data_IF_438592597146
#
_entry.id   IF_438592597146
#
_cell.length_a   1.000
_cell.length_b   1.000
_cell.length_c   1.000
_cell.angle_alpha   90.00
_cell.angle_beta   90.00
_cell.angle_gamma   90.00
#
_symmetry.space_group_name_H-M   'P 1'
#
loop_
_entity.id
_entity.type
_entity.pdbx_description
1 polymer ?
#
# COMPACT_ATOMS: atom_id res chain seq x y z
N UNK A 1 -16.74 27.39 2.21
CA UNK A 1 -16.50 25.87 1.95
C UNK A 1 -15.31 25.29 1.13
N UNK A 2 -14.46 24.71 1.53
CA UNK A 2 -13.55 23.51 1.23
C UNK A 2 -14.33 22.84 -0.52
N UNK A 3 -14.06 22.66 -1.18
CA UNK A 3 -14.37 21.55 -2.16
C UNK A 3 -14.79 20.13 -1.76
N UNK A 4 -15.93 19.25 -1.50
CA UNK A 4 -14.90 17.81 -1.08
C UNK A 4 -14.40 17.40 -2.17
N UNK A 5 -13.25 16.52 -1.65
CA UNK A 5 -12.38 15.63 -2.49
C UNK A 5 -12.60 14.22 -2.95
N UNK A 6 -12.19 14.03 -4.55
CA UNK A 6 -12.76 12.50 -5.00
C UNK A 6 -11.43 11.96 -4.26
N UNK A 7 -11.89 10.63 -3.65
CA UNK A 7 -11.23 9.97 -2.82
C UNK A 7 -10.98 8.30 -3.46
N UNK A 8 -10.00 7.80 -4.44
CA UNK A 8 -10.11 6.70 -4.71
C UNK A 8 -9.51 5.40 -3.39
N UNK A 9 -10.09 4.60 -3.10
CA UNK A 9 -9.24 3.43 -1.53
C UNK A 9 -9.69 2.11 -2.39
N UNK A 10 -8.03 1.53 -2.65
CA UNK A 10 -8.19 0.10 -3.50
C UNK A 10 -8.19 -0.83 -1.78
N UNK A 11 -8.95 -2.15 -1.99
CA UNK A 11 -9.11 -2.67 -0.43
C UNK A 11 -9.71 -2.16 0.71
N UNK A 12 -11.02 -1.47 -0.08
CA UNK A 12 -11.60 -0.89 0.72
C UNK A 12 -12.69 -1.50 2.05
N UNK A 13 -12.88 -2.58 1.90
CA UNK A 13 -13.99 -3.53 1.98
C UNK A 13 -13.32 -4.23 3.74
N UNK A 14 -12.47 -4.06 3.80
CA UNK A 14 -11.92 -4.03 5.24
C UNK A 14 -10.34 -4.02 6.15
N UNK A 15 -9.96 -4.17 6.84
CA UNK A 15 -8.89 -3.95 7.59
C UNK A 15 -8.34 -2.40 7.70
N UNK A 16 -7.12 -2.06 7.31
CA UNK A 16 -6.72 -0.67 7.10
C UNK A 16 -7.21 0.09 6.06
N UNK A 17 -7.59 -0.64 4.94
CA UNK A 17 -8.97 0.05 3.78
C UNK A 17 -9.63 0.85 4.18
N UNK A 18 -10.77 -0.16 5.06
CA UNK A 18 -11.89 0.22 5.96
C UNK A 18 -11.44 1.27 6.47
N UNK A 19 -10.60 1.59 7.48
CA UNK A 19 -10.51 2.58 8.58
C UNK A 19 -9.90 3.70 7.36
N UNK A 20 -9.33 3.69 6.36
CA UNK A 20 -9.10 4.49 5.49
C UNK A 20 -10.51 5.49 4.78
N UNK A 21 -11.44 4.10 4.66
CA UNK A 21 -12.55 4.94 3.47
C UNK A 21 -13.85 5.72 4.98
N UNK A 22 -13.39 4.93 6.29
CA UNK A 22 -14.31 5.72 7.43
C UNK A 22 -13.51 6.67 7.68
N UNK A 23 -12.37 7.38 7.72
CA UNK A 23 -11.55 8.58 7.71
C UNK A 23 -11.99 9.34 6.64
N UNK A 24 -11.76 9.18 5.83
CA UNK A 24 -12.30 10.28 4.56
C UNK A 24 -13.89 10.60 4.62
N UNK A 25 -14.46 9.58 4.90
CA UNK A 25 -15.92 9.83 4.85
C UNK A 25 -16.17 10.90 5.94
N UNK A 26 -15.60 10.52 7.36
CA UNK A 26 -16.02 11.44 8.28
C UNK A 26 -15.08 12.90 8.13
N UNK A 27 -14.59 13.15 7.05
CA UNK A 27 -13.87 14.87 6.82
C UNK A 27 -14.60 14.95 5.97
N UNK A 28 -15.81 14.42 5.05
CA UNK A 28 -16.52 14.66 4.33
C UNK A 28 -16.47 14.89 2.79
N UNK A 29 -15.39 13.82 2.48
CA UNK A 29 -14.56 14.02 1.23
C UNK A 29 -16.00 12.26 0.70
N UNK A 30 -15.91 12.49 -0.72
CA UNK A 30 -16.72 11.47 -1.51
C UNK A 30 -15.45 10.19 -1.98
N UNK A 31 -15.39 9.05 -1.49
CA UNK A 31 -14.92 7.95 -1.07
C UNK A 31 -15.33 7.07 -2.43
N UNK A 32 -14.59 6.62 -2.97
CA UNK A 32 -14.89 5.37 -3.88
C UNK A 32 -13.95 4.70 -3.46
N UNK A 33 -14.64 3.01 -3.50
CA UNK A 33 -13.53 1.70 -3.07
C UNK A 33 -13.60 0.66 -4.26
N UNK A 34 -12.82 0.54 -4.42
CA UNK A 34 -11.72 -0.55 -5.72
C UNK A 34 -11.48 -2.11 -4.83
N UNK A 35 -12.53 -3.09 -4.89
CA UNK A 35 -12.13 -4.16 -3.95
C UNK A 35 -13.03 -5.06 -4.89
N UNK A 36 -12.50 -6.51 -4.82
CA UNK A 36 -13.31 -7.48 -5.36
C UNK A 36 -14.58 -7.89 -4.53
N UNK A 37 -14.69 -7.33 -3.29
CA UNK A 37 -16.02 -6.95 -2.60
C UNK A 37 -16.60 -6.24 -2.07
N UNK A 38 -17.75 -5.94 -2.08
CA UNK A 38 -18.44 -4.74 -0.88
C UNK A 38 -17.83 -4.55 0.08
N UNK A 39 -17.68 -3.68 0.86
CA UNK A 39 -17.29 -2.53 2.09
C UNK A 39 -18.47 -2.66 3.05
N UNK A 40 -18.49 -2.37 4.11
CA UNK A 40 -19.78 -1.81 4.84
C UNK A 40 -19.76 -0.65 4.84
N UNK A 41 -18.55 0.01 4.55
CA UNK A 41 -18.66 1.58 4.58
C UNK A 41 -20.23 2.15 3.76
N UNK A 42 -20.09 3.20 3.71
CA UNK A 42 -21.52 4.43 3.18
C UNK A 42 -20.52 4.67 1.81
N UNK A 43 -19.61 3.62 0.94
CA UNK A 43 -18.76 4.63 -0.10
C UNK A 43 -19.42 3.86 -1.38
N UNK A 44 -19.47 4.75 -2.12
CA UNK A 44 -19.71 4.05 -3.86
C UNK A 44 -18.36 3.09 -3.95
N UNK A 45 -18.91 1.68 -4.17
CA UNK A 45 -18.59 0.30 -4.55
C UNK A 45 -18.02 0.46 -5.97
N UNK A 46 -16.93 0.08 -6.44
CA UNK A 46 -16.82 -0.56 -8.13
C UNK A 46 -16.10 -1.82 -7.59
N UNK A 47 -16.14 -2.87 -8.24
CA UNK A 47 -15.80 -4.08 -8.14
C UNK A 47 -14.55 -4.28 -9.00
N UNK A 48 -13.52 -4.30 -8.88
CA UNK A 48 -11.86 -4.20 -9.26
C UNK A 48 -11.41 -5.77 -8.33
N UNK A 49 -10.73 -6.69 -9.42
CA UNK A 49 -9.41 -7.22 -9.35
C UNK A 49 -8.21 -6.29 -9.79
N UNK A 50 -7.76 -6.49 -8.72
CA UNK A 50 -5.88 -5.67 -8.96
C UNK A 50 -4.63 -6.65 -9.89
N UNK A 51 -5.43 -8.28 -9.84
CA UNK A 51 -4.31 -9.06 -10.27
C UNK A 51 -4.87 -9.07 -11.89
N UNK A 52 -6.18 -8.48 -12.63
CA UNK A 52 -6.51 -8.62 -13.68
C UNK A 52 -6.45 -6.93 -14.41
N UNK A 53 -5.26 -6.06 -15.29
CA UNK A 53 -5.52 -5.39 -16.03
C UNK A 53 -6.54 -5.09 -16.86
N UNK A 54 -7.62 -5.56 -17.04
CA UNK A 54 -8.77 -5.23 -17.77
C UNK A 54 -10.14 -4.60 -16.80
N UNK A 55 -9.91 -5.60 -15.77
CA UNK A 55 -10.45 -5.47 -14.88
C UNK A 55 -10.16 -3.54 -13.71
N UNK A 56 -8.88 -3.43 -13.88
CA UNK A 56 -8.45 -2.11 -13.25
C UNK A 56 -8.65 -1.82 -14.72
N UNK A 57 -8.59 -1.39 -15.64
CA UNK A 57 -9.11 -0.31 -16.88
C UNK A 57 -10.43 0.13 -16.76
N UNK A 58 -11.32 -1.28 -16.51
CA UNK A 58 -12.74 -0.69 -16.43
C UNK A 58 -13.22 0.00 -15.41
N UNK A 59 -12.42 -0.45 -14.21
CA UNK A 59 -12.72 0.40 -13.07
C UNK A 59 -12.18 1.79 -13.00
N UNK A 60 -11.27 2.24 -13.84
CA UNK A 60 -10.28 3.50 -13.81
C UNK A 60 -11.65 4.42 -14.81
N UNK A 61 -12.00 3.70 -16.11
CA UNK A 61 -13.14 4.03 -16.90
C UNK A 61 -14.71 4.28 -16.11
N UNK A 62 -14.87 3.75 -15.36
CA UNK A 62 -15.87 4.15 -14.16
C UNK A 62 -16.12 5.19 -13.56
N UNK A 63 -15.17 5.87 -12.90
CA UNK A 63 -14.45 7.13 -11.64
C UNK A 63 -15.09 8.11 -12.61
N UNK A 64 -15.80 8.54 -12.96
CA UNK A 64 -16.45 9.52 -13.71
C UNK A 64 -16.22 10.93 -13.37
N UNK A 65 -15.51 11.14 -12.42
CA UNK A 65 -14.79 12.42 -12.29
C UNK A 65 -13.00 12.77 -11.72
N UNK A 66 -12.63 13.94 -12.12
CA UNK A 66 -11.28 13.60 -11.88
C UNK A 66 -10.35 13.10 -10.27
N UNK A 67 -9.53 12.75 -9.96
CA UNK A 67 -9.72 11.72 -8.53
C UNK A 67 -8.36 12.70 -7.55
N UNK A 68 -9.12 13.63 -6.50
CA UNK A 68 -7.65 14.27 -6.12
C UNK A 68 -6.96 13.13 -5.64
N UNK A 69 -7.11 12.44 -4.60
CA UNK A 69 -6.53 11.19 -3.12
C UNK A 69 -6.63 9.83 -4.22
N UNK A 70 -5.64 9.44 -4.04
CA UNK A 70 -5.66 7.79 -4.18
C UNK A 70 -4.75 7.05 -2.96
N UNK A 71 -5.50 6.12 -2.49
CA UNK A 71 -5.18 5.20 -1.28
C UNK A 71 -5.07 3.72 -1.78
N UNK A 72 -3.85 3.07 -2.42
CA UNK A 72 -3.46 1.87 -2.58
C UNK A 72 -3.09 0.82 -1.31
N UNK A 73 -4.22 0.61 -0.73
CA UNK A 73 -4.45 -0.23 0.17
C UNK A 73 -4.36 -2.08 -0.32
N UNK A 74 -5.09 -2.08 -0.83
CA UNK A 74 -5.07 -3.67 -1.44
C UNK A 74 -3.84 -4.32 -0.92
N UNK A 75 -3.91 -5.37 -0.19
CA UNK A 75 -2.89 -7.07 -0.61
C UNK A 75 -3.13 -7.97 -0.05
N UNK A 76 -1.95 -8.86 -0.31
CA UNK A 76 -2.59 -10.18 0.04
C UNK A 76 -1.05 -10.62 0.59
N UNK A 77 -1.49 -11.50 1.66
CA UNK A 77 0.01 -12.06 2.26
C UNK A 77 0.54 -12.96 1.78
N UNK A 78 1.70 -13.31 2.62
CA UNK A 78 3.13 -14.34 2.11
C UNK A 78 2.53 -15.61 2.05
N UNK A 79 1.17 -16.20 2.59
CA UNK A 79 0.38 -17.49 2.27
C UNK A 79 -0.42 -17.57 0.77
N UNK A 80 -0.35 -16.38 0.02
CA UNK A 80 -0.79 -16.90 -1.14
C UNK A 80 0.18 -17.06 -2.69
N UNK A 81 -0.15 -17.55 -3.86
CA UNK A 81 1.09 -17.07 -4.84
C UNK A 81 1.58 -16.60 -5.55
N UNK A 82 3.08 -16.53 -5.28
CA UNK A 82 3.59 -15.52 -5.99
C UNK A 82 3.01 -14.26 -6.92
N UNK A 83 2.40 -15.28 -7.82
CA UNK A 83 2.29 -14.63 -9.25
C UNK A 83 0.91 -13.39 -8.83
N UNK A 84 -0.04 -14.03 -7.59
CA UNK A 84 -0.70 -13.27 -7.19
C UNK A 84 -0.32 -12.12 -6.12
N UNK A 85 0.66 -12.48 -5.23
CA UNK A 85 0.89 -11.50 -4.60
C UNK A 85 1.73 -10.32 -5.31
N UNK A 86 2.68 -10.40 -6.42
CA UNK A 86 3.27 -9.66 -7.39
C UNK A 86 1.94 -9.09 -8.31
N UNK A 87 1.22 -9.81 -8.84
CA UNK A 87 -0.12 -9.09 -9.47
C UNK A 87 -0.95 -8.09 -8.63
N UNK A 88 -0.95 -8.31 -7.19
CA UNK A 88 -2.23 -7.41 -6.32
C UNK A 88 -1.29 -6.26 -5.42
N UNK A 89 0.04 -6.96 -5.03
CA UNK A 89 0.48 -5.87 -4.03
C UNK A 89 1.44 -4.62 -5.01
N UNK A 90 1.90 -5.15 -6.22
CA UNK A 90 3.26 -4.15 -7.18
C UNK A 90 2.56 -3.86 -7.92
N UNK A 91 2.38 -5.29 -9.07
CA UNK A 91 2.18 -4.76 -10.76
C UNK A 91 1.19 -3.94 -11.03
N UNK A 92 -0.65 -4.48 -10.35
CA UNK A 92 -1.97 -3.67 -10.24
C UNK A 92 -1.98 -2.21 -9.51
N UNK A 93 -0.91 -2.44 -8.69
CA UNK A 93 -1.19 -0.99 -7.79
C UNK A 93 -0.35 -0.19 -8.87
N UNK A 94 0.58 -0.12 -9.04
CA UNK A 94 1.35 0.48 -10.38
C UNK A 94 0.71 1.11 -11.51
N UNK A 95 -0.09 -0.38 -12.11
CA UNK A 95 -0.93 -0.11 -13.52
C UNK A 95 -1.80 0.77 -13.11
N UNK A 96 -2.90 0.55 -11.65
CA UNK A 96 -3.73 1.71 -11.61
C UNK A 96 -3.36 3.29 -11.66
N UNK A 97 -2.10 3.05 -10.53
CA UNK A 97 -1.20 4.54 -10.22
C UNK A 97 -1.34 5.50 -11.52
N UNK A 98 -0.09 4.06 -12.35
CA UNK A 98 0.05 4.79 -13.71
C UNK A 98 -1.31 5.08 -14.66
N UNK A 99 -2.30 4.82 -14.47
CA UNK A 99 -3.70 5.45 -15.48
C UNK A 99 -4.48 6.01 -14.62
N UNK A 100 -4.21 6.50 -13.58
CA UNK A 100 -5.05 7.59 -12.68
C UNK A 100 -4.00 9.06 -12.84
N UNK A 101 -3.04 8.88 -12.27
CA UNK A 101 -1.95 9.95 -12.33
C UNK A 101 -2.57 10.96 -13.91
N UNK A 102 -2.76 10.73 -14.29
CA UNK A 102 -2.66 11.81 -15.72
C UNK A 102 -3.97 12.51 -15.73
N UNK A 103 -4.84 12.19 -14.86
CA UNK A 103 -6.31 12.24 -14.56
C UNK A 103 -6.34 12.66 -13.03
N UNK A 104 -6.04 13.26 -12.48
CA UNK A 104 -5.91 13.15 -11.21
C UNK A 104 -5.91 15.18 -11.23
N UNK A 105 -6.36 15.16 -9.99
CA UNK A 105 -6.21 17.22 -10.30
C UNK A 105 -4.92 17.55 -9.68
N UNK A 106 -4.23 18.55 -10.37
CA UNK A 106 -2.89 19.03 -9.66
C UNK A 106 -3.21 19.46 -8.12
N UNK A 107 -2.20 18.65 -7.19
CA UNK A 107 -2.13 18.95 -6.04
C UNK A 107 -2.52 17.67 -5.29
N UNK A 108 -2.99 17.01 -5.80
CA UNK A 108 -3.22 15.74 -5.45
C UNK A 108 -2.23 14.62 -5.12
N UNK A 109 -2.56 13.67 -4.29
CA UNK A 109 -2.17 12.54 -3.78
C UNK A 109 -2.13 10.92 -4.06
N UNK A 110 -1.02 10.29 -3.98
CA UNK A 110 -0.90 8.65 -3.82
C UNK A 110 -0.22 8.52 -2.57
N UNK A 111 -1.11 7.52 -1.62
CA UNK A 111 -0.25 7.36 -0.88
C UNK A 111 -0.59 5.65 -0.68
N UNK A 112 0.07 4.72 -0.69
CA UNK A 112 0.63 3.13 -0.93
C UNK A 112 1.02 2.66 0.87
N UNK A 113 0.67 1.82 0.62
CA UNK A 113 0.78 0.88 2.41
C UNK A 113 1.47 -0.21 1.53
N UNK A 114 2.64 -0.09 2.28
CA UNK A 114 4.01 -0.98 2.08
C UNK A 114 3.85 -1.67 3.38
N UNK A 115 5.07 -2.04 3.86
CA UNK A 115 5.06 -2.74 4.86
C UNK A 115 6.20 -2.86 5.43
N UNK A 116 6.80 -2.67 6.60
CA UNK A 116 8.27 -3.22 7.23
C UNK A 116 8.79 -4.00 7.20
N UNK A 117 7.99 -5.11 6.11
CA UNK A 117 8.77 -6.14 5.24
C UNK A 117 9.77 -5.54 4.27
N UNK A 118 9.38 -4.05 4.04
CA UNK A 118 10.36 -3.87 2.70
C UNK A 118 10.99 -3.11 3.37
N UNK A 119 11.50 -3.23 4.52
CA UNK A 119 12.80 -2.45 5.22
C UNK A 119 13.90 -2.43 4.44
N UNK A 120 14.21 -3.58 4.04
CA UNK A 120 15.92 -3.81 3.74
C UNK A 120 15.83 -3.87 2.01
N UNK A 121 14.76 -3.28 1.50
CA UNK A 121 15.16 -2.71 0.19
C UNK A 121 16.58 -2.45 -0.19
N UNK A 122 17.36 -1.73 0.34
CA UNK A 122 18.87 -1.22 0.08
C UNK A 122 19.43 -2.52 -0.48
N UNK A 123 19.27 -3.71 0.43
CA UNK A 123 20.25 -4.93 -0.07
C UNK A 123 19.87 -5.88 -0.69
N UNK A 124 18.20 -5.46 -1.42
CA UNK A 124 18.27 -6.23 -2.60
C UNK A 124 17.99 -5.38 -3.83
N UNK A 125 18.58 -4.15 -3.58
CA UNK A 125 18.14 -3.24 -4.55
C UNK A 125 18.48 -3.33 -6.27
N UNK A 126 19.16 -4.38 -6.74
CA UNK A 126 19.17 -4.98 -7.83
C UNK A 126 18.11 -5.79 -8.39
N UNK A 127 17.60 -6.62 -7.42
CA UNK A 127 16.40 -7.43 -7.83
C UNK A 127 14.93 -6.44 -7.95
N UNK A 128 15.24 -5.84 -7.02
CA UNK A 128 14.05 -4.77 -6.73
C UNK A 128 14.00 -4.16 -8.14
N UNK A 129 15.09 -3.44 -8.23
CA UNK A 129 15.30 -2.95 -9.35
C UNK A 129 14.84 -3.64 -10.92
N UNK A 130 14.92 -4.64 -11.04
CA UNK A 130 14.15 -5.53 -12.04
C UNK A 130 13.25 -5.13 -12.50
N UNK A 131 12.25 -5.54 -11.16
CA UNK A 131 10.56 -5.94 -10.77
C UNK A 131 10.29 -4.55 -11.43
N UNK A 132 11.02 -2.98 -10.49
CA UNK A 132 10.16 -1.80 -10.79
C UNK A 132 10.32 -1.22 -12.21
N UNK A 133 11.22 -1.86 -12.93
CA UNK A 133 11.69 -1.47 -14.40
C UNK A 133 11.24 -2.49 -15.41
N UNK A 134 10.49 -3.16 -15.08
CA UNK A 134 9.32 -4.75 -15.72
C UNK A 134 8.67 -3.13 -16.63
N UNK A 135 8.43 -3.98 -17.93
CA UNK A 135 8.39 -2.71 -18.80
C UNK A 135 6.38 -3.07 -18.60
N UNK A 136 6.15 -3.69 -18.28
CA UNK A 136 4.22 -4.07 -18.36
C UNK A 136 4.17 -5.01 -16.87
N UNK A 137 2.86 -5.44 -16.75
CA UNK A 137 2.24 -5.81 -15.47
C UNK A 137 2.95 -7.52 -15.96
N UNK A 138 2.53 -7.72 -17.01
CA UNK A 138 2.44 -9.64 -17.08
C UNK A 138 4.29 -9.85 -17.41
N UNK A 139 5.16 -9.14 -18.27
CA UNK A 139 6.63 -9.17 -17.77
C UNK A 139 6.72 -9.22 -16.43
N UNK A 140 6.03 -8.23 -15.71
CA UNK A 140 6.97 -7.67 -14.13
C UNK A 140 6.54 -9.52 -13.63
N UNK A 141 5.25 -9.63 -13.79
CA UNK A 141 4.61 -10.90 -12.88
C UNK A 141 5.50 -12.27 -13.22
N UNK A 142 6.26 -12.34 -14.42
CA UNK A 142 6.80 -13.33 -15.28
C UNK A 142 8.52 -13.11 -14.57
N UNK A 143 9.02 -12.04 -14.36
CA UNK A 143 10.21 -11.39 -13.86
C UNK A 143 10.43 -12.44 -12.43
N UNK A 144 9.00 -11.38 -12.00
CA UNK A 144 8.94 -12.14 -10.06
C UNK A 144 8.94 -14.10 -10.01
N UNK A 145 7.98 -14.43 -10.93
CA UNK A 145 7.94 -15.94 -10.57
C UNK A 145 9.04 -16.88 -10.62
N UNK A 146 9.76 -16.11 -11.93
CA UNK A 146 11.30 -17.17 -12.00
C UNK A 146 12.36 -16.58 -11.11
N UNK A 147 12.33 -15.77 -10.42
CA UNK A 147 13.46 -15.03 -9.22
C UNK A 147 13.00 -15.76 -8.19
N UNK A 148 11.96 -15.89 -7.72
CA UNK A 148 11.70 -15.29 -6.44
C UNK A 148 10.98 -17.54 -5.63
N UNK A 149 12.00 -17.68 -4.55
CA UNK A 149 11.35 -18.85 -3.97
C UNK A 149 10.13 -19.32 -3.69
N UNK A 150 9.73 -18.42 -2.85
CA UNK A 150 8.04 -18.59 -2.07
C UNK A 150 7.22 -17.51 -2.05
N UNK A 151 6.29 -17.84 -1.59
CA UNK A 151 5.37 -16.41 -1.00
C UNK A 151 5.65 -15.51 -0.35
N UNK A 152 6.40 -15.98 0.94
CA UNK A 152 7.10 -14.81 1.85
C UNK A 152 8.14 -14.17 0.98
N UNK A 153 8.99 -14.51 0.42
CA UNK A 153 9.98 -13.66 -0.63
C UNK A 153 9.23 -12.57 -1.47
N UNK A 154 8.26 -12.80 -2.24
CA UNK A 154 7.16 -12.47 -2.63
C UNK A 154 6.76 -11.24 -2.44
N UNK A 155 5.96 -11.60 -1.25
CA UNK A 155 5.52 -10.32 -0.16
C UNK A 155 6.78 -9.33 -0.04
N UNK A 156 7.82 -9.87 0.78
CA UNK A 156 8.46 -8.89 0.82
C UNK A 156 9.47 -7.97 -0.22
N UNK A 157 9.24 -8.72 -1.40
CA UNK A 157 9.63 -7.95 -2.65
C UNK A 157 8.68 -7.06 -3.39
N UNK A 158 7.46 -7.71 -3.49
CA UNK A 158 6.66 -6.61 -3.81
C UNK A 158 6.64 -5.43 -3.07
N UNK A 159 6.47 -5.66 -1.33
CA UNK A 159 7.03 -4.59 -0.37
C UNK A 159 7.88 -3.42 -0.54
N UNK A 160 8.80 -4.13 -0.76
CA UNK A 160 10.58 -3.36 -1.04
C UNK A 160 10.18 -2.64 -2.47
N UNK A 161 9.50 -3.12 -3.67
CA UNK A 161 9.39 -2.82 -5.03
C UNK A 161 8.31 -1.83 -4.84
N UNK A 162 7.21 -1.47 -4.19
CA UNK A 162 6.94 -0.56 -3.97
C UNK A 162 7.23 0.75 -3.51
N UNK A 163 7.70 0.31 -2.65
CA UNK A 163 8.89 1.86 -1.99
C UNK A 163 9.33 2.43 -2.82
N UNK A 164 10.20 1.83 -3.35
CA UNK A 164 11.57 1.96 -4.23
C UNK A 164 11.12 2.58 -6.00
N UNK A 165 9.53 2.15 -6.36
CA UNK A 165 9.21 2.01 -7.34
C UNK A 165 8.31 4.03 -7.25
N UNK A 166 7.98 3.52 -5.86
CA UNK A 166 7.10 5.34 -5.43
C UNK A 166 8.40 6.51 -5.15
N UNK A 167 9.40 6.14 -5.15
CA UNK A 167 10.24 6.83 -5.48
C UNK A 167 10.45 7.70 -6.45
N UNK A 168 10.22 6.41 -7.35
CA UNK A 168 10.74 6.82 -9.58
C UNK A 168 9.83 7.78 -9.43
N UNK A 169 8.67 6.99 -9.57
CA UNK A 169 7.05 7.68 -9.61
C UNK A 169 6.74 8.72 -8.93
N UNK A 170 7.46 9.54 -8.10
CA UNK A 170 7.38 10.82 -7.28
C UNK A 170 8.27 11.69 -8.17
N UNK A 171 9.17 11.69 -8.88
CA UNK A 171 9.73 12.01 -9.59
C UNK A 171 9.84 12.58 -10.89
N UNK A 172 9.04 11.33 -11.47
CA UNK A 172 8.56 11.29 -12.75
C UNK A 172 6.99 12.18 -12.60
N UNK A 173 6.36 12.43 -11.82
CA UNK A 173 5.19 13.55 -11.59
C UNK A 173 5.36 14.39 -10.96
N UNK A 174 6.27 14.94 -10.20
CA UNK A 174 6.46 16.31 -9.91
C UNK A 174 5.79 17.08 -10.34
N UNK A 175 5.78 18.18 -9.19
CA UNK A 175 4.94 19.47 -9.67
C UNK A 175 3.20 19.02 -10.22
N UNK A 176 2.63 17.68 -10.19
CA UNK A 176 1.86 17.68 -10.62
C UNK A 176 0.58 16.42 -9.11
N UNK A 177 1.27 15.61 -8.29
CA UNK A 177 0.73 15.05 -7.14
C UNK A 177 2.17 14.41 -6.78
N UNK A 178 1.66 14.54 -5.64
CA UNK A 178 2.63 13.72 -4.45
C UNK A 178 2.55 12.00 -4.62
N UNK A 179 3.19 11.28 -4.46
CA UNK A 179 3.29 10.09 -4.46
C UNK A 179 4.38 9.49 -2.92
N UNK A 180 3.55 9.07 -2.01
CA UNK A 180 4.62 8.60 -0.48
C UNK A 180 3.88 7.02 -0.46
N UNK A 181 4.83 6.45 0.71
CA UNK A 181 4.39 5.11 0.93
C UNK A 181 4.15 5.22 2.57
N UNK A 182 3.48 4.04 2.75
CA UNK A 182 3.09 3.98 4.50
C UNK A 182 3.99 2.47 4.85
N UNK A 183 4.42 2.21 5.67
CA UNK A 183 5.21 0.84 6.14
C UNK A 183 4.80 0.65 7.37
N UNK A 184 3.56 0.10 7.62
CA UNK A 184 3.27 -0.61 8.72
C UNK A 184 4.22 -2.29 9.07
N UNK A 185 4.03 -1.75 10.42
CA UNK A 185 4.24 -3.20 11.55
C UNK A 185 2.84 -4.31 11.35
N UNK A 186 3.13 -5.15 12.38
CA UNK A 186 1.81 -6.27 12.48
C UNK A 186 0.57 -5.21 13.03
N UNK A 187 -0.46 -5.43 12.36
CA UNK A 187 -1.66 -4.39 12.25
C UNK A 187 -3.00 -5.43 12.52
N UNK A 188 -3.78 -5.64 13.81
CA UNK A 188 -4.91 -6.05 14.02
C UNK A 188 -5.89 -6.02 12.49
N UNK A 189 -6.13 -6.70 11.52
CA UNK A 189 -6.85 -6.50 10.60
C UNK A 189 -7.18 -8.18 10.86
N UNK A 190 -8.22 -8.41 9.46
CA UNK A 190 -8.85 -9.91 9.18
C UNK A 190 -7.83 -10.57 8.37
N UNK A 191 -6.65 -9.94 8.26
CA UNK A 191 -5.48 -10.91 7.34
C UNK A 191 -4.27 -11.18 8.12
N UNK A 192 -3.93 -10.40 9.11
CA UNK A 192 -2.93 -10.51 10.71
C UNK A 192 -2.95 -12.52 10.47
N UNK A 193 -3.54 -13.07 10.41
CA UNK A 193 -3.37 -14.41 10.96
C UNK A 193 -2.05 -15.55 9.54
N UNK A 194 -3.19 -14.88 8.47
CA UNK A 194 -2.05 -15.30 7.38
C UNK A 194 -0.72 -14.86 7.13
N UNK A 195 -0.78 -13.70 8.10
CA UNK A 195 0.88 -13.12 8.32
C UNK A 195 1.87 -14.11 9.05
N UNK A 196 0.94 -14.13 10.31
CA UNK A 196 1.97 -15.60 11.55
C UNK A 196 1.96 -16.85 10.62
N UNK A 197 0.77 -17.25 9.13
CA UNK A 197 1.19 -18.55 8.83
C UNK A 197 2.27 -18.33 7.99
N UNK A 198 2.20 -17.22 7.51
CA UNK A 198 3.71 -17.03 6.36
C UNK A 198 4.70 -16.82 6.99
N UNK A 199 4.79 -16.29 7.74
CA UNK A 199 6.33 -15.49 8.51
C UNK A 199 6.62 -15.91 9.56
N UNK A 200 5.79 -16.60 10.22
CA UNK A 200 6.05 -17.39 11.67
C UNK A 200 5.87 -16.63 12.46
N UNK A 201 5.23 -16.84 13.87
CA UNK A 201 5.75 -15.85 15.63
C UNK A 201 7.31 -15.57 15.99
N UNK A 202 8.21 -16.31 15.16
CA UNK A 202 9.55 -15.96 15.75
C UNK A 202 10.14 -15.03 14.93
N UNK A 203 9.46 -14.32 14.00
CA UNK A 203 9.77 -13.46 13.16
C UNK A 203 8.99 -11.50 13.60
N UNK A 204 6.97 -12.35 13.50
CA UNK A 204 6.23 -11.23 14.50
C UNK A 204 6.41 -10.90 15.71
N UNK A 205 6.61 -12.32 16.52
CA UNK A 205 6.17 -11.74 18.10
C UNK A 205 7.45 -10.72 18.56
N UNK A 206 8.45 -10.71 18.44
CA UNK A 206 9.70 -9.65 18.95
C UNK A 206 8.99 -8.39 18.15
N UNK A 207 8.40 -8.11 17.01
CA UNK A 207 8.08 -6.99 16.60
C UNK A 207 6.83 -6.14 17.31
N UNK A 208 6.60 -7.06 17.72
CA UNK A 208 4.67 -7.01 18.48
C UNK A 208 4.98 -6.00 20.24
N UNK A 209 6.16 -7.37 20.56
CA UNK A 209 6.78 -7.04 22.05
C UNK A 209 7.49 -5.32 22.11
N UNK A 210 8.38 -5.41 20.91
CA UNK A 210 9.34 -3.87 20.96
C UNK A 210 7.93 -2.85 20.54
N UNK A 211 6.91 -2.93 19.64
CA UNK A 211 5.78 -2.05 19.62
C UNK A 211 5.05 -1.95 20.82
N UNK A 212 5.80 -2.17 22.32
CA UNK A 212 5.15 -1.97 23.21
C UNK A 212 3.77 -3.02 23.69
N UNK A 213 3.83 -4.46 23.40
CA UNK A 213 3.40 -5.78 23.56
C UNK A 213 1.70 -5.56 22.53
N UNK A 214 1.53 -4.75 21.80
CA UNK A 214 0.66 -4.91 20.83
C UNK A 214 0.72 -4.89 19.47
N UNK A 215 -0.28 -5.50 18.86
CA UNK A 215 -0.25 -4.42 17.18
C UNK A 215 -0.66 -3.67 17.04
N UNK A 216 -0.17 -2.58 15.91
CA UNK A 216 -1.17 -1.76 15.19
C UNK A 216 -2.59 -1.48 15.21
N UNK A 217 -3.29 -0.42 15.52
CA UNK A 217 -4.89 -0.45 14.97
C UNK A 217 -4.91 -0.08 13.38
N UNK A 218 -5.41 -0.63 12.77
CA UNK A 218 -6.09 0.29 11.37
C UNK A 218 -6.38 1.59 11.24
N UNK A 219 -7.02 2.19 12.68
CA UNK A 219 -6.84 3.52 12.16
C UNK A 219 -5.62 4.40 12.98
N UNK A 220 -4.80 3.77 13.21
CA UNK A 220 -3.14 4.35 13.76
C UNK A 220 -2.68 4.56 12.42
N UNK A 221 -2.89 3.69 10.96
CA UNK A 221 -2.46 3.62 10.13
C UNK A 221 -3.04 4.56 8.91
N UNK A 222 -4.62 4.85 8.72
CA UNK A 222 -5.98 5.32 8.14
C UNK A 222 -5.08 6.61 8.82
N UNK A 223 -4.92 6.95 9.97
CA UNK A 223 -4.27 8.94 10.42
C UNK A 223 -2.86 9.10 9.52
N UNK A 224 -2.06 8.58 9.25
CA UNK A 224 -0.97 8.83 8.47
C UNK A 224 -1.13 8.78 7.28
N UNK A 225 -2.35 7.95 6.43
CA UNK A 225 -2.86 8.02 5.35
C UNK A 225 -3.33 9.27 5.23
N UNK A 226 -3.89 9.65 5.92
CA UNK A 226 -4.76 11.00 6.27
C UNK A 226 -3.87 12.35 6.05
N UNK A 227 -2.94 11.94 6.57
CA UNK A 227 -1.65 13.16 6.80
C UNK A 227 -0.80 13.27 5.62
N UNK A 228 -1.00 11.78 4.71
CA UNK A 228 0.05 12.71 3.43
C UNK A 228 -1.08 12.56 2.87
N UNK A 229 -1.94 12.62 2.68
CA UNK A 229 -2.80 12.79 2.12
C UNK A 229 -3.44 14.22 2.00
N UNK A 230 -2.86 15.01 2.70
CA UNK A 230 -3.32 16.24 2.71
C UNK A 230 -2.29 17.39 2.32
N UNK A 231 -2.78 18.41 2.43
CA UNK A 231 -1.94 19.64 2.08
C UNK A 231 -1.09 20.26 3.05
N UNK A 232 -1.39 19.09 4.53
CA UNK A 232 0.32 19.50 5.83
C UNK A 232 1.34 18.71 5.33
N UNK A 233 1.37 18.02 4.38
CA UNK A 233 2.37 17.17 3.67
C UNK A 233 2.83 17.42 2.15
N UNK A 234 2.20 18.67 2.18
CA UNK A 234 3.10 19.63 0.64
C UNK A 234 4.66 18.99 0.53
N UNK A 235 5.34 19.01 1.29
CA UNK A 235 7.11 18.86 1.41
C UNK A 235 7.10 17.49 1.31
N UNK A 236 6.09 16.43 1.72
CA UNK A 236 6.83 14.94 1.46
C UNK A 236 6.12 14.64 -0.05
N UNK A 237 7.19 14.17 -0.34
CA UNK A 237 6.65 13.40 -1.99
C UNK A 237 8.12 12.42 -2.00
N UNK A 238 7.74 11.16 -2.43
CA UNK A 238 8.93 10.13 -2.62
C UNK A 238 9.66 9.88 -1.40
N UNK A 239 8.59 9.49 -0.30
CA UNK A 239 9.28 8.83 1.16
C UNK A 239 8.47 7.69 1.16
N UNK A 240 9.07 6.95 2.61
CA UNK A 240 8.39 5.88 3.25
C UNK A 240 8.43 6.08 4.54
N UNK A 241 7.23 6.52 5.25
CA UNK A 241 6.75 6.76 6.59
C UNK A 241 6.52 5.33 7.21
N UNK A 242 7.76 4.88 7.95
CA UNK A 242 7.44 3.28 9.05
C UNK A 242 6.47 3.88 9.65
N UNK A 243 5.54 3.39 10.06
CA UNK A 243 4.52 3.36 11.17
C UNK A 243 4.21 1.70 11.73
N UNK A 244 5.20 1.44 13.03
CA UNK A 244 5.58 0.15 13.77
C UNK A 244 5.68 0.41 14.98
N UNK A 245 5.43 1.57 15.80
CA UNK A 245 6.11 2.40 17.28
C UNK A 245 7.19 1.83 17.13
N UNK A 246 8.23 2.52 16.40
CA UNK A 246 9.75 2.40 16.52
C UNK A 246 10.13 0.81 16.76
N UNK A 247 9.47 -0.13 16.18
CA UNK A 247 9.93 -1.61 16.51
C UNK A 247 10.78 -2.44 15.90
N UNK A 248 10.55 -1.70 14.26
CA UNK A 248 11.40 -2.33 13.21
C UNK A 248 13.47 -1.52 13.20
N UNK A 249 13.24 -0.20 13.71
CA UNK A 249 14.81 0.42 14.34
C UNK A 249 15.08 -0.28 15.06
N UNK A 250 14.06 -0.40 16.53
CA UNK A 250 14.55 -1.19 17.63
C UNK A 250 15.22 -2.37 17.48
N UNK A 251 14.40 -3.74 16.71
CA UNK A 251 14.91 -4.73 16.42
C UNK A 251 16.39 -4.81 15.37
N UNK A 252 16.38 -3.69 14.40
CA UNK A 252 17.56 -3.24 13.68
C UNK A 252 18.73 -2.82 14.72
N UNK A 253 18.53 -2.14 15.76
CA UNK A 253 19.78 -2.01 16.55
C UNK A 253 20.03 -3.29 17.73
N UNK A 254 19.15 -4.22 17.69
CA UNK A 254 19.96 -4.87 18.81
C UNK A 254 18.78 -4.57 20.48
N UNK A 255 17.96 -4.01 20.31
CA UNK A 255 17.40 -3.33 21.54
C UNK A 255 16.78 -4.24 22.32
N UNK A 256 16.88 -4.64 23.76
CA UNK A 256 16.41 -5.48 24.50
C UNK A 256 14.90 -4.86 24.85
N UNK A 257 13.75 -5.47 24.87
CA UNK A 257 12.43 -5.29 25.11
C UNK A 257 12.87 -4.83 26.91
N UNK A 258 12.16 -4.02 27.15
CA UNK A 258 12.38 -3.39 28.34
C UNK A 258 11.73 -4.37 29.12
N UNK A 259 12.32 -4.94 30.58
CA UNK A 259 11.78 -5.41 31.37
C UNK A 259 10.60 -5.19 32.21
#
# INVERSE_FOLDING_TARGET
MTRSRSVVVTGGASGIGDAVVRRFAEHGDEVVVLDRKPGNAAARYIEADLNDCSSIDAAVASLGQPVDVLCNVAGVSGASPVQLILGVNFFGLRHLTDQLVPRMSAGGAVVSVASTAGWYWRDHLDEVTRLVHAPDFAAGVQIGTESLANGKDAYTRSKEALIVWTSYAAQRYRGHVRLNTVSPGPVETPLLPEFYDSMGHEELDPLTELAGGRNGRPEEIASVVGFLASREASWINGTDIVVDAGAEMAFELGQAVPA
#
